data_IF_363077918885
#
_entry.id   IF_363077918885
#
_cell.length_a   1.000
_cell.length_b   1.000
_cell.length_c   1.000
_cell.angle_alpha   90.00
_cell.angle_beta   90.00
_cell.angle_gamma   90.00
#
_symmetry.space_group_name_H-M   'P 1'
#
loop_
_entity.id
_entity.type
_entity.pdbx_description
1 polymer ?
#
# COMPACT_ATOMS: atom_id res chain seq x y z
N UNK A 1 -5.24 0.83 -23.56
CA UNK A 1 -6.23 1.70 -24.43
C UNK A 1 -6.67 0.79 -25.35
N UNK A 2 -8.08 0.20 -25.38
CA UNK A 2 -8.20 -0.62 -26.39
C UNK A 2 -9.96 -0.93 -26.73
N UNK A 3 -10.68 -2.03 -26.63
CA UNK A 3 -12.08 -2.49 -26.93
C UNK A 3 -13.27 -1.90 -25.95
N UNK A 4 -12.73 -1.03 -24.67
CA UNK A 4 -13.15 -1.49 -23.52
C UNK A 4 -13.20 0.51 -22.97
N UNK A 5 -14.43 0.89 -23.11
CA UNK A 5 -13.99 2.60 -23.10
C UNK A 5 -13.82 2.95 -21.60
N UNK A 6 -13.04 4.15 -21.80
CA UNK A 6 -12.17 3.99 -20.32
C UNK A 6 -12.97 5.40 -20.13
N UNK A 7 -13.53 5.81 -18.64
CA UNK A 7 -14.13 7.34 -18.32
C UNK A 7 -13.16 7.66 -17.48
N UNK A 8 -12.83 9.35 -17.57
CA UNK A 8 -11.87 9.98 -16.79
C UNK A 8 -12.98 10.76 -15.93
N UNK A 9 -12.97 10.57 -14.54
CA UNK A 9 -13.84 11.66 -14.13
C UNK A 9 -12.73 12.80 -13.27
N UNK A 10 -13.07 13.55 -13.34
CA UNK A 10 -11.62 14.54 -13.04
C UNK A 10 -12.83 15.98 -11.81
N UNK A 11 -14.28 15.40 -12.16
CA UNK A 11 -15.05 16.34 -10.77
C UNK A 11 -15.40 16.08 -9.91
N UNK A 12 -15.25 16.86 -8.81
CA UNK A 12 -15.32 16.70 -7.13
C UNK A 12 -16.77 15.31 -7.12
N UNK A 13 -17.78 15.95 -7.45
CA UNK A 13 -19.14 16.18 -7.32
C UNK A 13 -19.68 14.53 -7.81
N UNK A 14 -19.22 14.13 -9.09
CA UNK A 14 -18.80 12.79 -10.23
C UNK A 14 -18.07 11.81 -9.08
N UNK A 15 -17.19 12.47 -8.58
CA UNK A 15 -16.24 11.26 -7.88
C UNK A 15 -16.70 11.23 -6.49
N UNK A 16 -17.33 11.59 -5.42
CA UNK A 16 -18.27 11.98 -4.44
C UNK A 16 -19.72 10.66 -4.90
N UNK A 17 -20.22 11.01 -5.86
CA UNK A 17 -21.08 9.86 -6.31
C UNK A 17 -20.72 8.87 -6.62
N UNK A 18 -19.29 8.80 -7.07
CA UNK A 18 -18.81 7.43 -7.87
C UNK A 18 -18.47 6.77 -6.51
N UNK A 19 -17.46 7.10 -5.77
CA UNK A 19 -16.72 6.70 -4.68
C UNK A 19 -17.55 6.70 -3.68
N UNK A 20 -18.61 7.06 -3.12
CA UNK A 20 -18.79 7.17 -1.71
C UNK A 20 -20.34 6.56 -1.98
N UNK A 21 -21.67 7.31 -3.10
CA UNK A 21 -22.82 6.83 -2.98
C UNK A 21 -23.05 5.36 -3.58
N UNK A 22 -21.69 5.34 -4.50
CA UNK A 22 -22.25 4.00 -6.10
C UNK A 22 -21.13 3.42 -5.47
N UNK A 23 -20.49 3.29 -4.54
CA UNK A 23 -18.92 2.86 -3.92
C UNK A 23 -19.10 1.37 -4.62
N UNK A 24 -20.15 0.93 -4.29
CA UNK A 24 -19.98 -0.69 -4.51
C UNK A 24 -20.34 -1.20 -5.87
N UNK A 25 -21.44 -0.34 -6.76
CA UNK A 25 -21.02 -0.31 -8.01
C UNK A 25 -19.78 -0.20 -8.85
N UNK A 26 -18.86 0.93 -8.36
CA UNK A 26 -17.43 0.96 -8.75
C UNK A 26 -16.45 0.74 -8.06
N UNK A 27 -16.59 -0.46 -7.20
CA UNK A 27 -15.65 -1.55 -6.20
C UNK A 27 -14.39 -2.35 -7.12
N UNK A 28 -15.62 -2.48 -8.44
CA UNK A 28 -15.36 -3.82 -9.24
C UNK A 28 -13.37 -3.42 -9.31
N UNK A 29 -12.60 -3.81 -9.82
CA UNK A 29 -11.19 -3.82 -10.73
C UNK A 29 -11.55 -4.68 -12.55
N UNK A 30 -10.89 -4.03 -13.06
CA UNK A 30 -10.83 -4.78 -14.33
C UNK A 30 -10.21 -5.70 -14.47
N UNK A 31 -10.25 -6.65 -15.49
CA UNK A 31 -10.04 -7.50 -15.70
C UNK A 31 -8.28 -7.76 -15.87
N UNK A 32 -7.39 -8.45 -15.09
CA UNK A 32 -5.94 -8.75 -15.19
C UNK A 32 -5.38 -8.97 -16.37
N UNK A 33 -4.41 -8.15 -16.95
CA UNK A 33 -3.97 -9.03 -18.17
C UNK A 33 -3.05 -10.53 -17.76
N UNK A 34 -2.65 -11.40 -18.28
CA UNK A 34 -2.15 -12.92 -18.06
C UNK A 34 -1.15 -12.58 -17.32
N UNK A 35 -0.09 -11.58 -17.10
CA UNK A 35 0.77 -11.39 -16.55
C UNK A 35 0.43 -11.00 -15.21
N UNK A 36 -0.47 -10.01 -15.23
CA UNK A 36 -0.77 -9.59 -13.39
C UNK A 36 -1.84 -10.61 -12.91
N UNK A 37 -2.18 -11.56 -13.81
CA UNK A 37 -3.15 -12.63 -13.20
C UNK A 37 -2.03 -13.84 -12.47
N UNK A 38 -0.93 -13.74 -13.17
CA UNK A 38 0.00 -15.29 -12.30
C UNK A 38 0.82 -14.40 -11.30
N UNK A 39 1.18 -12.82 -10.73
CA UNK A 39 1.32 -11.94 -9.87
C UNK A 39 0.28 -11.58 -8.85
N UNK A 40 -1.11 -11.62 -9.01
CA UNK A 40 -2.12 -11.03 -8.62
C UNK A 40 -2.61 -12.38 -7.91
N UNK A 41 -1.79 -13.54 -7.71
CA UNK A 41 -3.10 -15.11 -7.57
C UNK A 41 -4.88 -15.33 -8.53
N UNK A 42 -4.75 -14.90 -9.62
CA UNK A 42 -5.59 -14.83 -10.45
C UNK A 42 -6.95 -13.32 -10.21
N UNK A 43 -6.56 -12.56 -9.22
CA UNK A 43 -6.93 -11.75 -8.75
C UNK A 43 -7.56 -11.31 -7.31
N UNK A 44 -7.15 -12.31 -6.71
CA UNK A 44 -7.57 -12.84 -5.30
C UNK A 44 -6.73 -12.11 -4.42
N UNK A 45 -6.57 -10.87 -4.65
CA UNK A 45 -6.02 -9.65 -3.87
C UNK A 45 -6.86 -8.32 -2.87
N UNK A 46 -6.31 -7.90 -2.15
CA UNK A 46 -7.38 -6.65 -1.89
C UNK A 46 -7.67 -5.42 -2.78
N UNK A 47 -5.97 -5.48 -3.53
CA UNK A 47 -6.03 -4.63 -4.72
C UNK A 47 -6.37 -4.40 -5.67
N UNK A 48 -6.62 -5.66 -6.72
CA UNK A 48 -7.14 -5.62 -7.57
C UNK A 48 -8.44 -7.01 -7.37
N UNK A 49 -8.59 -7.74 -6.71
CA UNK A 49 -9.75 -8.05 -6.92
C UNK A 49 -10.97 -7.16 -7.27
N UNK A 50 -11.87 -8.39 -7.64
CA UNK A 50 -13.37 -7.95 -7.99
C UNK A 50 -14.17 -7.77 -6.09
N UNK A 51 -15.11 -7.09 -6.49
CA UNK A 51 -15.93 -6.43 -5.58
C UNK A 51 -16.83 -7.86 -5.13
N UNK A 52 -16.48 -8.80 -4.28
CA UNK A 52 -16.87 -9.75 -3.27
C UNK A 52 -16.65 -10.21 -2.29
N UNK A 53 -17.45 -11.53 -2.04
CA UNK A 53 -17.59 -11.69 -0.24
C UNK A 53 -16.08 -11.93 0.30
N UNK A 54 -14.86 -12.31 -0.49
CA UNK A 54 -13.76 -12.64 -0.32
C UNK A 54 -13.19 -11.43 -0.18
N UNK A 55 -13.27 -10.51 -1.01
CA UNK A 55 -12.70 -8.85 -0.75
C UNK A 55 -13.57 -8.28 0.64
N UNK A 56 -14.44 -8.14 0.56
CA UNK A 56 -15.19 -8.03 2.09
C UNK A 56 -14.48 -8.05 3.03
N UNK A 57 -14.07 -9.94 2.98
CA UNK A 57 -13.59 -10.29 4.03
C UNK A 57 -11.67 -9.74 4.38
N UNK A 58 -11.56 -9.70 3.10
CA UNK A 58 -9.63 -9.56 3.18
C UNK A 58 -9.70 -7.99 3.75
N UNK A 59 -10.52 -7.06 3.26
CA UNK A 59 -10.87 -5.56 3.52
C UNK A 59 -11.06 -5.71 5.10
N UNK A 60 -12.03 -6.00 5.40
CA UNK A 60 -12.37 -5.92 7.00
C UNK A 60 -10.64 -6.44 7.73
N UNK A 61 -10.21 -7.76 7.80
CA UNK A 61 -9.08 -8.01 8.02
C UNK A 61 -8.54 -7.22 7.92
N UNK A 62 -7.80 -6.53 6.88
CA UNK A 62 -6.92 -5.99 6.73
C UNK A 62 -7.13 -4.27 7.83
N UNK A 63 -8.67 -3.87 8.20
CA UNK A 63 -8.83 -2.82 8.83
C UNK A 63 -8.75 -3.15 9.63
N UNK A 64 -9.30 -4.13 10.82
CA UNK A 64 -9.17 -4.05 12.16
C UNK A 64 -7.68 -4.68 12.80
N UNK A 65 -7.00 -5.66 11.71
CA UNK A 65 -5.63 -6.07 12.35
C UNK A 65 -4.29 -4.84 12.14
N UNK A 66 -4.83 -4.56 11.50
CA UNK A 66 -3.61 -3.17 10.76
C UNK A 66 -3.57 -1.84 10.88
N UNK A 67 -5.10 -1.23 9.96
CA UNK A 67 -5.16 -0.27 9.86
C UNK A 67 -5.78 0.69 10.75
N UNK A 68 -6.76 -0.52 11.78
CA UNK A 68 -7.35 0.08 13.13
C UNK A 68 -6.54 1.12 13.83
N UNK A 69 -7.18 2.09 14.51
CA UNK A 69 -6.23 3.27 14.99
C UNK A 69 -5.45 2.60 16.33
N UNK A 70 -5.77 1.55 16.59
CA UNK A 70 -5.33 0.99 18.01
C UNK A 70 -4.22 0.34 17.84
N UNK A 71 -4.14 -0.42 16.60
CA UNK A 71 -3.18 -1.05 15.54
C UNK A 71 -1.71 -0.10 15.56
N UNK A 72 -2.25 0.99 14.50
CA UNK A 72 -1.25 1.61 14.07
C UNK A 72 -0.37 2.64 15.04
N UNK A 73 -1.28 2.42 16.27
CA UNK A 73 -0.78 3.10 17.89
C UNK A 73 0.12 1.64 18.47
N UNK A 74 0.20 0.76 18.61
CA UNK A 74 0.90 -0.04 18.82
C UNK A 74 2.39 -0.22 17.87
N UNK A 75 2.34 0.09 16.26
CA UNK A 75 3.42 0.28 15.56
C UNK A 75 4.50 1.58 16.13
N UNK A 76 3.60 2.05 16.98
CA UNK A 76 4.34 3.49 17.29
C UNK A 76 6.00 3.21 17.85
N UNK A 77 6.99 2.56 18.22
CA UNK A 77 7.77 1.86 18.70
C UNK A 77 8.92 1.71 17.11
N UNK A 78 8.01 0.72 15.60
CA UNK A 78 8.24 -0.03 14.70
C UNK A 78 8.77 1.49 13.68
N UNK A 79 7.93 2.25 13.63
CA UNK A 79 8.13 3.59 12.95
C UNK A 79 8.96 4.80 13.22
N UNK A 80 9.14 4.86 15.09
CA UNK A 80 10.47 5.09 15.50
C UNK A 80 11.77 4.69 15.17
N UNK A 81 11.74 3.78 15.42
CA UNK A 81 13.05 2.88 14.71
C UNK A 81 13.50 3.04 13.03
N UNK A 82 12.27 2.64 12.85
CA UNK A 82 12.31 3.23 11.11
C UNK A 82 13.05 4.06 11.07
N UNK A 83 12.56 5.55 11.10
CA UNK A 83 12.53 6.48 11.50
C UNK A 83 14.22 6.92 11.85
N UNK A 84 14.65 6.43 12.97
CA UNK A 84 16.10 6.21 13.21
C UNK A 84 17.09 5.87 12.28
N UNK A 85 16.36 4.72 11.33
CA UNK A 85 17.88 3.89 10.50
C UNK A 85 17.36 5.24 9.53
N UNK A 86 16.92 5.46 8.48
CA UNK A 86 17.12 6.83 7.82
C UNK A 86 17.67 7.91 7.65
N UNK A 87 17.31 8.72 9.28
CA UNK A 87 18.09 9.87 9.91
C UNK A 87 19.46 9.09 10.39
N UNK A 88 19.85 7.74 10.31
CA UNK A 88 21.39 7.48 10.87
C UNK A 88 21.86 7.51 9.37
N UNK A 89 21.42 6.69 8.07
CA UNK A 89 21.95 6.51 6.67
C UNK A 89 22.09 8.71 6.22
N UNK A 90 21.21 9.00 6.78
CA UNK A 90 21.62 10.47 5.71
C UNK A 90 22.65 10.98 6.10
N UNK A 91 23.00 10.86 7.83
CA UNK A 91 23.94 11.42 8.48
C UNK A 91 25.39 11.07 8.51
N UNK A 92 25.01 9.85 7.59
CA UNK A 92 26.63 9.22 7.00
C UNK A 92 26.92 9.58 5.76
N UNK A 93 25.99 9.65 4.77
CA UNK A 93 25.87 10.27 3.59
C UNK A 93 26.29 11.88 3.41
N UNK A 94 25.59 12.52 4.18
CA UNK A 94 26.06 14.21 4.24
C UNK A 94 27.41 14.14 4.52
N UNK A 95 28.09 13.12 5.10
CA UNK A 95 29.45 13.41 5.40
C UNK A 95 30.48 13.01 3.72
N UNK A 96 29.65 12.31 2.90
CA UNK A 96 31.06 12.20 1.81
C UNK A 96 30.80 13.51 0.50
N UNK A 97 29.46 14.00 0.88
CA UNK A 97 29.02 15.23 0.10
C UNK A 97 28.57 14.60 -1.58
N UNK A 98 29.15 13.02 -1.58
CA UNK A 98 28.18 12.92 -2.61
C UNK A 98 26.35 12.71 -3.04
N UNK A 99 25.33 12.94 -4.17
CA UNK A 99 24.50 13.07 -4.20
C UNK A 99 23.95 11.82 -4.14
N UNK A 100 22.65 11.93 -3.17
CA UNK A 100 22.37 10.76 -2.76
C UNK A 100 20.78 10.56 -3.21
N UNK A 101 20.52 9.53 -3.30
CA UNK A 101 19.21 9.20 -4.46
C UNK A 101 18.12 8.60 -3.27
N UNK A 102 17.68 9.17 -2.62
CA UNK A 102 16.74 9.65 -1.38
C UNK A 102 15.58 8.70 -1.39
N UNK A 103 15.30 8.16 -3.07
CA UNK A 103 14.04 7.12 -2.85
C UNK A 103 14.35 6.00 -2.53
N UNK A 104 15.72 5.12 -2.48
CA UNK A 104 16.46 4.06 -1.96
C UNK A 104 16.28 3.88 -0.48
N UNK A 105 16.90 4.95 -0.10
CA UNK A 105 16.66 4.90 1.40
C UNK A 105 14.88 5.01 1.89
N UNK A 106 14.13 5.59 1.48
CA UNK A 106 12.61 5.68 1.41
C UNK A 106 12.48 4.24 1.17
N UNK A 107 12.79 3.68 0.34
CA UNK A 107 12.32 2.30 -0.45
C UNK A 107 12.70 1.39 1.04
N UNK A 108 14.04 1.17 1.57
CA UNK A 108 14.67 0.24 2.51
C UNK A 108 13.54 0.63 3.64
N UNK A 109 13.42 2.04 4.12
CA UNK A 109 13.24 2.28 5.45
C UNK A 109 11.60 1.64 5.43
N UNK A 110 10.63 2.02 4.26
CA UNK A 110 9.54 1.22 4.33
C UNK A 110 9.63 -0.33 4.46
N UNK A 111 10.10 -0.56 3.61
CA UNK A 111 10.41 -2.32 3.79
C UNK A 111 10.61 -2.73 5.02
N UNK A 112 11.87 -2.46 5.52
CA UNK A 112 12.13 -2.72 7.14
C UNK A 112 10.42 -2.70 8.26
N UNK A 113 10.00 -1.28 7.76
CA UNK A 113 8.73 -1.59 8.37
C UNK A 113 7.61 -2.26 8.42
N UNK A 114 7.21 -2.51 6.81
CA UNK A 114 6.24 -3.42 6.37
C UNK A 114 6.62 -4.88 7.08
N UNK A 115 8.00 -5.40 6.84
CA UNK A 115 8.19 -6.61 7.49
C UNK A 115 8.15 -6.77 8.65
N UNK A 116 8.29 -5.83 9.44
CA UNK A 116 7.98 -5.74 10.60
C UNK A 116 6.74 -5.94 11.15
N UNK A 117 5.61 -4.91 10.68
CA UNK A 117 4.10 -4.85 10.62
C UNK A 117 3.58 -6.39 10.53
N UNK A 118 3.98 -6.89 9.50
CA UNK A 118 3.77 -8.21 8.84
C UNK A 118 4.07 -9.76 9.61
N UNK A 119 5.63 -9.83 9.92
CA UNK A 119 6.08 -10.97 10.84
C UNK A 119 6.41 -10.91 12.05
N UNK A 120 6.64 -9.42 12.35
CA UNK A 120 7.36 -9.39 13.88
C UNK A 120 8.74 -9.35 13.86
N UNK A 121 9.67 -9.64 12.58
CA UNK A 121 10.71 -9.63 13.16
C UNK A 121 11.43 -8.28 11.96
N UNK A 122 12.65 -8.06 13.17
CA UNK A 122 13.76 -6.87 12.76
C UNK A 122 14.60 -7.50 11.75
N UNK A 123 14.50 -6.71 10.73
CA UNK A 123 15.71 -7.03 9.74
C UNK A 123 17.08 -6.41 10.64
N UNK A 124 17.96 -6.75 11.27
CA UNK A 124 19.14 -6.62 11.27
C UNK A 124 19.91 -6.83 9.98
N UNK A 125 20.95 -5.73 9.90
CA UNK A 125 21.74 -5.68 8.40
C UNK A 125 22.74 -6.37 9.02
#
# INVERSE_FOLDING_TARGET
>A
MGSRPAIFIADRSLAYIALIQKGAVFANRPPAPATSRVLGSNQHNISSSFYSPTWRLLRRNLTSEILHSSRIKAFGHARKWVLNILMNQFKLLSKSGDPVRVVDHFQYAMFCLLVFMCFGDKLEE
#
